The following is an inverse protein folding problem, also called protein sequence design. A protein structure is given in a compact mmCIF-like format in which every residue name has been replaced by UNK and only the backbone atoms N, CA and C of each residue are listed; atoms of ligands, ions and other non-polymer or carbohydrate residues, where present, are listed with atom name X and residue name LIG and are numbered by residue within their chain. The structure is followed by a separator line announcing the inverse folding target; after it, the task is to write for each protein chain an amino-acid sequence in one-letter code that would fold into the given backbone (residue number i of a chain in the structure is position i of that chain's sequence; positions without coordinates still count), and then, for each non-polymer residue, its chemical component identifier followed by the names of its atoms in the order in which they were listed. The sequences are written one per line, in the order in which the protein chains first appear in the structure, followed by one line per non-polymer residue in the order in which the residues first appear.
data_IF_070355489040
#
_entry.id   IF_070355489040
#
_cell.length_a   1.000
_cell.length_b   1.000
_cell.length_c   1.000
_cell.angle_alpha   90.00
_cell.angle_beta   90.00
_cell.angle_gamma   90.00
#
_symmetry.space_group_name_H-M   'P 1'
#
loop_
_entity.id
_entity.type
_entity.pdbx_description
1 polymer ?
#
# COMPACT_ATOMS: atom_id res chain seq x y z
N UNK A 1 7.32 9.36 58.56
CA UNK A 1 8.71 9.42 58.40
C UNK A 1 9.41 10.09 57.14
N UNK A 2 9.64 11.62 57.70
CA UNK A 2 10.05 12.58 56.97
C UNK A 2 9.29 12.76 55.27
N UNK A 3 8.73 14.13 55.05
CA UNK A 3 8.91 15.73 55.31
C UNK A 3 9.89 15.40 53.93
N UNK A 4 8.99 16.68 53.10
CA UNK A 4 9.39 17.77 52.26
C UNK A 4 10.36 18.41 51.33
N UNK A 5 10.39 18.70 50.41
CA UNK A 5 11.01 20.01 49.40
C UNK A 5 10.59 19.83 48.07
N UNK A 6 9.81 20.74 47.83
CA UNK A 6 9.20 22.02 47.31
C UNK A 6 11.08 22.88 46.46
N UNK A 7 10.47 23.40 45.33
CA UNK A 7 11.45 24.84 45.05
C UNK A 7 11.74 24.26 43.53
N UNK A 8 11.96 25.35 42.17
CA UNK A 8 10.82 26.59 42.14
C UNK A 8 11.77 26.87 40.86
N UNK A 9 10.57 27.44 40.03
CA UNK A 9 11.23 28.16 38.37
C UNK A 9 13.15 28.43 38.12
N UNK A 10 12.94 28.39 36.92
CA UNK A 10 12.95 29.79 36.00
C UNK A 10 12.52 29.98 34.54
N UNK A 11 11.92 30.78 34.37
CA UNK A 11 11.64 31.60 32.94
C UNK A 11 13.56 32.03 32.31
N UNK A 12 13.96 31.66 31.20
CA UNK A 12 14.89 32.47 30.69
C UNK A 12 14.66 33.02 29.73
N UNK A 13 14.42 34.00 29.00
CA UNK A 13 14.23 34.77 27.61
C UNK A 13 15.79 34.83 27.35
N UNK A 14 16.04 35.33 26.32
CA UNK A 14 16.81 36.03 25.24
C UNK A 14 17.83 35.44 24.16
N UNK A 15 17.60 35.60 22.78
CA UNK A 15 18.52 36.35 22.23
C UNK A 15 19.69 36.25 21.47
N UNK A 16 19.69 35.77 20.17
CA UNK A 16 19.63 37.18 19.65
C UNK A 16 19.74 37.16 17.91
N UNK A 17 19.52 37.53 17.02
CA UNK A 17 19.55 37.36 15.47
C UNK A 17 20.71 37.36 15.12
N UNK A 18 20.77 37.10 14.12
CA UNK A 18 21.80 37.28 12.43
C UNK A 18 21.68 36.66 11.18
N UNK A 19 20.80 38.06 10.65
CA UNK A 19 20.67 37.56 9.46
C UNK A 19 21.83 37.73 8.12
N UNK A 20 21.64 36.92 7.17
CA UNK A 20 22.85 37.04 6.24
C UNK A 20 22.08 36.67 4.82
N UNK A 21 22.15 38.06 4.23
CA UNK A 21 21.26 37.70 2.45
C UNK A 21 22.70 36.88 1.88
N UNK A 22 22.11 36.22 0.99
CA UNK A 22 23.03 36.02 -0.41
C UNK A 22 21.86 35.40 -1.34
N UNK A 23 22.13 36.50 -2.68
CA UNK A 23 21.21 36.92 -3.68
C UNK A 23 22.45 35.82 -4.53
N UNK A 24 21.22 34.60 -5.52
CA UNK A 24 22.42 34.29 -6.53
C UNK A 24 20.99 34.49 -7.37
N UNK A 25 21.39 35.05 -8.26
CA UNK A 25 20.98 35.71 -10.16
C UNK A 25 21.50 34.51 -10.78
N UNK A 26 20.68 33.30 -11.41
CA UNK A 26 21.08 32.77 -12.85
C UNK A 26 19.90 33.45 -13.15
N UNK A 27 20.71 34.81 -14.57
CA UNK A 27 20.13 35.11 -15.63
C UNK A 27 20.29 33.70 -16.66
N UNK A 28 19.43 32.97 -17.70
CA UNK A 28 19.80 32.66 -19.20
C UNK A 28 18.80 31.43 -19.33
N UNK A 29 17.61 32.00 -19.36
CA UNK A 29 17.23 31.42 -21.20
C UNK A 29 15.94 32.14 -21.12
N UNK A 30 16.05 32.71 -22.33
CA UNK A 30 14.92 33.40 -23.10
C UNK A 30 13.94 32.17 -24.14
N UNK A 31 13.12 32.56 -24.36
CA UNK A 31 12.43 32.01 -24.56
C UNK A 31 10.87 31.71 -24.49
N UNK A 32 9.96 33.00 -24.53
CA UNK A 32 8.95 32.94 -25.82
C UNK A 32 8.44 31.96 -26.02
N UNK A 33 7.37 31.38 -25.79
CA UNK A 33 5.73 33.20 -24.96
C UNK A 33 4.77 32.10 -25.97
N UNK A 34 4.03 31.87 -25.87
CA UNK A 34 2.41 31.37 -25.80
C UNK A 34 1.44 31.45 -24.24
N UNK A 35 0.39 32.19 -24.04
CA UNK A 35 -0.23 32.21 -23.26
C UNK A 35 -1.63 31.15 -23.53
N UNK A 36 -1.36 29.67 -23.18
CA UNK A 36 -2.07 28.63 -22.60
C UNK A 36 -2.20 28.29 -21.28
N UNK A 37 -3.54 27.90 -21.50
CA UNK A 37 -3.22 27.58 -19.50
C UNK A 37 -2.50 25.97 -19.08
N UNK A 38 -1.41 26.20 -18.88
CA UNK A 38 -0.42 24.87 -18.46
C UNK A 38 -1.42 24.78 -16.85
N UNK A 39 -2.60 24.07 -16.97
CA UNK A 39 -3.09 23.34 -15.58
C UNK A 39 -2.53 22.57 -15.02
N UNK A 40 -2.08 22.53 -14.23
CA UNK A 40 -0.97 21.82 -13.44
C UNK A 40 -0.84 20.55 -13.75
N UNK A 41 -0.03 19.99 -14.50
CA UNK A 41 0.12 18.20 -14.62
C UNK A 41 -0.64 17.81 -13.63
N UNK A 42 -2.04 17.17 -13.77
CA UNK A 42 -3.02 16.50 -13.43
C UNK A 42 -2.39 15.19 -12.61
N UNK A 43 -1.72 15.55 -11.38
CA UNK A 43 -0.39 14.05 -11.05
C UNK A 43 -1.69 13.06 -11.29
N UNK A 44 -1.20 11.73 -11.76
CA UNK A 44 -1.62 10.89 -11.90
C UNK A 44 -2.23 10.35 -10.96
N UNK A 45 -3.74 10.03 -10.48
CA UNK A 45 -4.59 10.00 -9.72
C UNK A 45 -3.40 8.50 -9.29
N UNK A 46 -3.97 8.24 -7.54
CA UNK A 46 -3.54 7.25 -7.12
C UNK A 46 -3.80 5.89 -7.27
N UNK A 47 -5.28 5.64 -7.39
CA UNK A 47 -5.55 4.38 -7.95
C UNK A 47 -5.11 4.31 -9.37
N UNK A 48 -4.60 5.08 -10.21
CA UNK A 48 -4.72 4.50 -11.36
C UNK A 48 -3.19 3.65 -11.56
N UNK A 49 -2.47 3.15 -10.70
CA UNK A 49 -1.31 2.31 -10.50
C UNK A 49 -1.97 0.72 -10.63
N UNK A 50 -3.13 0.59 -9.70
CA UNK A 50 -3.85 -0.45 -9.51
C UNK A 50 -4.53 -1.02 -10.47
N UNK A 51 -4.97 -0.27 -11.60
CA UNK A 51 -6.23 -0.81 -12.53
C UNK A 51 -5.63 -1.56 -12.89
N UNK A 52 -6.78 -2.66 -13.37
CA UNK A 52 -5.93 -3.89 -13.89
C UNK A 52 -5.91 -5.27 -13.58
N UNK A 53 -5.84 -6.51 -14.16
CA UNK A 53 -5.57 -7.64 -13.86
C UNK A 53 -4.74 -7.84 -13.25
N UNK A 54 -4.17 -8.51 -12.29
CA UNK A 54 -3.08 -8.85 -10.97
C UNK A 54 -3.27 -10.60 -10.98
N UNK A 55 -2.31 -11.43 -11.49
CA UNK A 55 -2.80 -13.12 -10.98
C UNK A 55 -1.09 -13.47 -10.33
N UNK A 56 -1.93 -13.80 -9.37
CA UNK A 56 -0.93 -14.38 -8.47
C UNK A 56 -0.54 -15.69 -9.26
N UNK A 57 0.90 -15.98 -9.74
CA UNK A 57 0.82 -17.23 -10.40
C UNK A 57 0.64 -18.55 -9.11
N UNK A 58 0.91 -19.42 -9.67
CA UNK A 58 0.43 -21.04 -9.46
C UNK A 58 1.64 -21.41 -8.05
N UNK A 59 0.87 -21.44 -6.68
CA UNK A 59 1.95 -21.59 -5.28
C UNK A 59 2.04 -22.87 -5.14
N UNK A 60 2.80 -23.50 -5.27
CA UNK A 60 2.70 -24.82 -4.03
C UNK A 60 2.37 -24.96 -2.64
N UNK A 61 1.96 -25.87 -2.10
CA UNK A 61 1.33 -26.09 -0.57
C UNK A 61 1.39 -26.96 -0.26
N UNK A 62 1.89 -27.31 1.21
CA UNK A 62 2.06 -28.44 1.36
C UNK A 62 0.76 -28.36 3.08
N UNK A 63 -0.37 -29.40 2.71
CA UNK A 63 -1.52 -29.32 3.82
C UNK A 63 -1.29 -30.58 4.53
N UNK A 64 -0.96 -30.86 5.53
CA UNK A 64 -1.01 -32.38 6.47
C UNK A 64 -0.55 -33.21 5.63
N UNK A 65 1.16 -33.22 5.25
CA UNK A 65 1.04 -33.95 4.40
C UNK A 65 0.99 -34.06 2.63
N UNK A 66 0.04 -33.35 2.66
CA UNK A 66 -0.70 -33.49 0.79
C UNK A 66 -0.29 -32.14 0.01
N UNK A 67 0.24 -32.50 -1.06
CA UNK A 67 0.35 -31.85 -1.74
C UNK A 67 -1.11 -30.98 -2.17
N UNK A 68 -0.85 -29.51 -2.49
CA UNK A 68 -1.86 -28.87 -2.95
C UNK A 68 -1.20 -27.25 -4.01
N UNK A 69 -1.81 -27.05 -4.80
CA UNK A 69 -1.76 -25.71 -5.02
C UNK A 69 -2.38 -24.72 -5.10
N UNK A 70 -2.61 -22.99 -4.97
CA UNK A 70 -3.41 -22.39 -5.16
C UNK A 70 -2.92 -21.24 -6.52
N UNK A 71 -4.00 -20.63 -7.03
CA UNK A 71 -3.75 -19.86 -8.05
C UNK A 71 -5.16 -18.84 -7.80
N UNK A 72 -4.58 -17.27 -8.28
CA UNK A 72 -5.31 -15.83 -7.50
C UNK A 72 -5.40 -15.47 -8.70
N UNK A 73 -6.46 -14.76 -9.32
CA UNK A 73 -6.82 -13.70 -10.00
C UNK A 73 -7.51 -12.15 -8.94
N UNK A 74 -6.79 -10.99 -9.00
CA UNK A 74 -7.66 -10.18 -8.77
C UNK A 74 -7.99 -8.73 -9.74
N UNK A 75 -8.88 -8.23 -10.47
CA UNK A 75 -9.06 -7.38 -11.08
C UNK A 75 -9.49 -6.18 -10.25
N UNK A 76 -8.89 -4.97 -10.64
CA UNK A 76 -9.20 -3.80 -9.72
C UNK A 76 -9.75 -2.55 -10.94
N UNK A 77 -10.91 -2.05 -10.52
CA UNK A 77 -11.39 -1.21 -11.12
C UNK A 77 -11.37 0.19 -10.41
N UNK A 78 -10.81 1.23 -11.23
CA UNK A 78 -11.23 2.90 -10.51
C UNK A 78 -12.65 3.26 -10.53
N UNK A 79 -13.00 3.72 -9.40
CA UNK A 79 -14.19 3.92 -8.84
C UNK A 79 -13.97 5.53 -8.68
N UNK A 80 -12.88 5.92 -7.78
CA UNK A 80 -12.44 7.24 -7.70
C UNK A 80 -11.03 7.59 -7.34
N UNK A 81 -10.45 8.91 -7.60
CA UNK A 81 -8.98 9.37 -7.81
C UNK A 81 -8.58 8.45 -6.75
N UNK A 82 -8.76 7.60 -5.37
CA UNK A 82 -8.48 7.09 -4.36
C UNK A 82 -8.98 5.88 -3.88
N UNK A 83 -9.57 5.43 -5.05
CA UNK A 83 -10.78 4.55 -4.90
C UNK A 83 -10.88 3.55 -5.89
N UNK A 84 -10.43 1.71 -5.50
CA UNK A 84 -10.19 0.88 -6.47
C UNK A 84 -11.41 -0.28 -6.02
N UNK A 85 -12.76 -0.64 -6.84
CA UNK A 85 -13.50 -1.93 -6.31
C UNK A 85 -12.13 -3.18 -7.02
N UNK A 86 -12.67 -3.88 -6.21
CA UNK A 86 -11.80 -5.23 -6.84
C UNK A 86 -12.68 -6.24 -6.96
N UNK A 87 -12.88 -7.29 -7.70
CA UNK A 87 -12.81 -8.79 -8.15
C UNK A 87 -11.94 -9.84 -7.56
N UNK A 88 -11.78 -10.83 -6.78
CA UNK A 88 -11.12 -11.68 -6.90
C UNK A 88 -11.24 -12.87 -7.15
N UNK A 89 -10.56 -14.08 -7.54
CA UNK A 89 -11.19 -15.43 -7.71
C UNK A 89 -10.08 -16.16 -7.22
N UNK A 90 -9.87 -17.45 -6.82
CA UNK A 90 -9.16 -18.28 -6.37
C UNK A 90 -9.48 -19.26 -6.38
N UNK A 91 -8.65 -20.12 -6.46
CA UNK A 91 -8.79 -21.87 -7.02
C UNK A 91 -7.59 -22.54 -6.45
N UNK A 92 -7.98 -23.73 -5.46
CA UNK A 92 -7.22 -24.88 -5.18
C UNK A 92 -7.41 -26.14 -5.60
N UNK A 93 -5.95 -26.48 -5.80
CA UNK A 93 -6.00 -27.98 -6.22
C UNK A 93 -5.43 -28.75 -5.65
N UNK A 94 -5.31 -30.19 -5.37
CA UNK A 94 -5.04 -31.36 -4.53
C UNK A 94 -3.49 -32.03 -5.53
N UNK A 95 -3.06 -31.28 -6.21
CA UNK A 95 -2.05 -31.16 -7.11
C UNK A 95 -1.32 -30.06 -6.96
N UNK A 96 0.15 -30.21 -7.20
CA UNK A 96 1.05 -29.26 -7.57
C UNK A 96 0.61 -28.46 -8.41
N UNK A 97 0.97 -27.26 -8.79
CA UNK A 97 1.58 -26.31 -10.24
C UNK A 97 -0.22 -26.12 -10.80
N UNK A 98 -0.94 -25.83 -10.23
CA UNK A 98 -2.02 -25.76 -10.11
C UNK A 98 -3.09 -26.66 -11.36
N UNK A 99 -2.97 -27.84 -11.34
CA UNK A 99 -3.55 -28.57 -12.98
C UNK A 99 -4.47 -29.74 -12.44
N UNK A 100 -5.53 -29.72 -12.69
CA UNK A 100 -6.46 -30.56 -12.76
C UNK A 100 -7.83 -29.97 -12.60
N UNK A 101 -8.62 -30.81 -11.80
CA UNK A 101 -9.55 -30.03 -11.29
C UNK A 101 -9.55 -29.02 -9.96
N UNK A 102 -10.31 -28.22 -10.05
CA UNK A 102 -9.62 -27.38 -8.50
C UNK A 102 -10.89 -28.09 -7.58
N UNK A 103 -10.23 -28.07 -6.14
CA UNK A 103 -11.19 -28.76 -5.15
C UNK A 103 -11.72 -28.07 -4.37
N UNK A 104 -11.52 -26.52 -4.48
CA UNK A 104 -12.15 -24.82 -3.87
C UNK A 104 -12.01 -23.97 -4.59
N UNK A 105 -13.14 -23.15 -4.69
CA UNK A 105 -13.25 -21.77 -5.41
C UNK A 105 -13.64 -20.80 -4.41
N UNK A 106 -13.24 -19.87 -4.27
CA UNK A 106 -13.80 -18.87 -3.65
C UNK A 106 -13.40 -17.19 -4.70
N UNK A 107 -14.71 -16.56 -4.00
CA UNK A 107 -14.50 -15.51 -4.63
C UNK A 107 -14.61 -14.21 -3.54
N UNK A 108 -13.75 -12.85 -3.99
CA UNK A 108 -14.05 -12.03 -3.27
C UNK A 108 -14.40 -10.91 -4.01
N UNK A 109 -15.07 -10.10 -3.63
CA UNK A 109 -15.16 -8.86 -3.87
C UNK A 109 -15.68 -7.50 -2.93
N UNK A 110 -15.01 -6.74 -3.19
CA UNK A 110 -14.96 -5.32 -2.26
C UNK A 110 -14.69 -4.17 -3.19
N UNK A 111 -14.06 -3.32 -2.38
CA UNK A 111 -13.02 -1.86 -2.28
C UNK A 111 -11.99 -1.79 -1.47
N UNK A 112 -10.80 -1.14 -1.84
CA UNK A 112 -9.27 -0.44 -1.37
C UNK A 112 -9.96 1.30 -1.74
N UNK A 113 -9.37 2.23 -0.21
CA UNK A 113 -9.09 3.37 -0.20
C UNK A 113 -7.59 3.13 0.00
N UNK A 114 -7.16 4.22 -0.97
CA UNK A 114 -5.45 4.56 -0.91
C UNK A 114 -5.35 5.98 0.25
N UNK A 115 -5.20 5.80 1.19
CA UNK A 115 -5.13 6.46 2.79
C UNK A 115 -3.62 6.88 2.71
N UNK A 116 -2.85 7.14 2.04
CA UNK A 116 -1.75 8.30 1.75
C UNK A 116 -0.50 6.91 1.67
N UNK A 117 0.46 7.34 2.18
CA UNK A 117 1.36 6.59 2.30
C UNK A 117 2.14 6.60 3.75
N UNK A 118 3.25 5.54 3.87
CA UNK A 118 3.80 4.77 4.55
C UNK A 118 5.54 4.47 4.46
N UNK A 119 5.87 4.71 5.74
CA UNK A 119 7.41 3.51 5.47
C UNK A 119 6.74 2.12 5.66
N UNK A 120 7.23 1.31 4.98
CA UNK A 120 7.67 -0.37 6.12
C UNK A 120 8.76 -0.38 6.38
N UNK A 121 9.07 -1.91 7.19
CA UNK A 121 10.07 -1.85 8.10
C UNK A 121 11.80 -2.55 6.76
N UNK A 122 11.88 -2.60 5.63
CA UNK A 122 12.53 -1.96 5.02
C UNK A 122 13.14 -0.53 4.64
N UNK A 123 12.27 0.50 5.39
CA UNK A 123 12.67 1.83 4.67
C UNK A 123 11.54 2.09 3.40
N UNK A 124 10.69 1.22 2.58
CA UNK A 124 9.77 1.46 1.32
C UNK A 124 8.40 2.48 1.73
N UNK A 125 8.28 3.20 0.84
CA UNK A 125 7.13 3.91 0.66
C UNK A 125 6.09 2.72 -0.37
N UNK A 126 5.23 2.67 1.01
CA UNK A 126 3.86 2.24 0.81
C UNK A 126 2.92 2.55 0.72
N UNK A 127 1.69 2.44 0.30
CA UNK A 127 0.39 2.78 0.07
C UNK A 127 -0.08 1.91 1.33
N UNK A 128 -1.50 3.17 2.05
CA UNK A 128 -2.03 2.78 3.07
C UNK A 128 -3.06 2.28 2.34
N UNK A 129 -3.52 0.88 2.80
CA UNK A 129 -4.95 0.94 2.22
C UNK A 129 -5.75 0.40 2.91
N UNK A 130 -6.73 1.09 3.56
CA UNK A 130 -8.17 0.69 3.68
C UNK A 130 -9.10 -0.30 2.97
N UNK A 131 -9.62 -1.73 3.02
CA UNK A 131 -10.35 -2.53 2.02
C UNK A 131 -11.45 -2.83 2.94
N UNK A 132 -12.61 -3.35 2.33
CA UNK A 132 -13.88 -3.75 2.96
C UNK A 132 -14.06 -5.08 2.02
N UNK A 133 -13.69 -6.08 2.42
CA UNK A 133 -14.74 -6.97 1.83
C UNK A 133 -15.92 -7.13 2.17
N UNK A 134 -17.08 -7.96 1.02
CA UNK A 134 -18.05 -7.77 1.35
C UNK A 134 -18.25 -9.33 1.13
N UNK A 135 -17.79 -9.88 0.33
CA UNK A 135 -18.39 -11.46 -0.23
C UNK A 135 -17.30 -12.40 0.94
N UNK A 136 -16.39 -12.42 0.63
CA UNK A 136 -15.30 -13.55 1.23
C UNK A 136 -15.16 -13.51 2.52
N UNK A 137 -15.90 -15.14 3.70
CA UNK A 137 -15.97 -15.13 4.78
C UNK A 137 -15.38 -15.19 5.70
N UNK A 138 -13.33 -15.53 5.65
CA UNK A 138 -12.68 -15.13 6.36
C UNK A 138 -12.14 -13.65 6.06
N UNK A 139 -12.35 -13.26 5.69
CA UNK A 139 -11.78 -11.86 5.42
C UNK A 139 -13.10 -10.69 5.49
N UNK A 140 -13.89 -11.04 5.37
CA UNK A 140 -15.19 -10.27 5.53
C UNK A 140 -14.74 -8.72 6.52
N UNK A 141 -15.34 -7.55 6.18
CA UNK A 141 -15.52 -5.96 6.93
C UNK A 141 -14.30 -5.51 6.56
N UNK A 142 -14.39 -4.38 6.99
CA UNK A 142 -13.20 -3.61 6.99
C UNK A 142 -11.54 -3.78 7.36
N UNK A 143 -10.77 -3.72 6.80
CA UNK A 143 -9.46 -4.08 7.12
C UNK A 143 -8.69 -3.21 6.78
N UNK A 144 -7.32 -2.44 7.51
CA UNK A 144 -6.13 -1.86 7.23
C UNK A 144 -5.19 -2.89 6.57
N UNK A 145 -4.41 -2.49 5.63
CA UNK A 145 -3.47 -3.33 4.64
C UNK A 145 -2.34 -2.54 3.88
N UNK A 146 -1.15 -2.92 3.52
CA UNK A 146 -0.36 -1.67 2.57
C UNK A 146 0.16 -2.21 1.16
N UNK A 147 0.30 -1.83 0.11
CA UNK A 147 0.11 -2.40 -0.77
C UNK A 147 1.85 -1.17 -1.57
N UNK A 148 2.52 -2.31 -2.26
CA UNK A 148 3.60 -1.90 -3.02
C UNK A 148 3.94 -2.39 -4.58
N UNK A 149 4.31 -1.48 -5.40
CA UNK A 149 3.69 -1.76 -7.27
C UNK A 149 5.28 -1.73 -6.96
N UNK A 150 6.36 -2.66 -7.57
CA UNK A 150 7.44 -2.48 -8.36
C UNK A 150 7.68 -2.84 -9.75
N UNK A 151 7.36 -2.02 -10.81
CA UNK A 151 6.99 -2.48 -12.29
C UNK A 151 5.72 -3.26 -12.44
N UNK A 152 5.82 -4.55 -12.67
CA UNK A 152 4.57 -5.09 -13.25
C UNK A 152 4.26 -5.64 -12.03
N UNK A 153 4.82 -5.68 -10.35
CA UNK A 153 4.57 -6.82 -9.54
C UNK A 153 3.69 -6.03 -8.37
N UNK A 154 2.69 -6.81 -7.90
CA UNK A 154 2.00 -5.86 -6.68
C UNK A 154 2.32 -7.23 -5.46
N UNK A 155 2.92 -6.17 -4.56
CA UNK A 155 3.02 -7.21 -3.16
C UNK A 155 2.42 -6.61 -2.22
N UNK A 156 1.84 -7.19 -1.15
CA UNK A 156 0.87 -7.34 -0.35
C UNK A 156 1.63 -8.10 1.31
N UNK A 157 1.07 -7.65 2.51
CA UNK A 157 1.64 -7.97 3.23
C UNK A 157 1.00 -9.43 3.51
N UNK A 158 1.46 -10.31 4.62
CA UNK A 158 1.05 -11.20 4.79
C UNK A 158 -0.67 -11.19 6.03
N UNK A 159 -1.23 -11.78 6.09
CA UNK A 159 -2.70 -11.67 7.32
C UNK A 159 -2.06 -11.46 8.31
N UNK A 160 -0.92 -11.95 8.80
CA UNK A 160 -0.42 -12.09 10.05
C UNK A 160 0.90 -11.72 10.71
N UNK A 161 0.98 -9.81 9.32
CA UNK A 161 2.46 -9.20 9.44
C UNK A 161 2.15 -8.49 10.79
N UNK A 162 2.70 -8.02 11.58
CA UNK A 162 3.49 -7.10 12.42
C UNK A 162 2.48 -5.56 11.90
N UNK A 163 1.59 -4.96 13.22
CA UNK A 163 1.06 -3.74 12.84
C UNK A 163 1.38 -2.64 13.40
N UNK A 164 1.13 -1.76 13.02
CA UNK A 164 1.79 -0.19 13.91
C UNK A 164 0.83 0.27 14.08
N UNK A 165 1.07 1.28 15.17
CA UNK A 165 -0.13 1.86 16.24
C UNK A 165 -1.22 2.34 15.40
N UNK A 166 -1.85 2.76 14.17
CA UNK A 166 -2.31 3.04 13.03
C UNK A 166 -3.11 1.60 12.56
N UNK A 167 -3.05 1.20 13.64
CA UNK A 167 -3.14 -0.53 12.62
C UNK A 167 -2.72 -1.07 11.36
N UNK A 168 -2.16 -0.58 10.16
CA UNK A 168 -1.42 -0.99 8.83
C UNK A 168 -0.49 -1.88 9.51
N UNK A 169 -0.39 -2.77 8.79
CA UNK A 169 1.10 -3.72 8.50
C UNK A 169 2.38 -2.89 8.37
N UNK A 170 3.21 -3.28 9.07
CA UNK A 170 4.57 -3.10 8.88
C UNK A 170 5.90 -3.49 7.60
N UNK A 171 5.13 -5.10 7.30
CA UNK A 171 6.24 -5.76 6.21
C UNK A 171 5.45 -6.36 5.32
N UNK A 172 5.94 -6.15 4.24
CA UNK A 172 5.46 -6.62 3.07
C UNK A 172 6.12 -7.85 3.09
N UNK A 173 4.92 -9.27 2.21
CA UNK A 173 5.33 -10.37 1.93
C UNK A 173 6.82 -10.54 0.33
N UNK A 174 7.38 -10.05 0.42
CA UNK A 174 8.61 -10.45 -0.49
C UNK A 174 8.09 -11.40 -1.48
N UNK A 175 8.16 -12.88 -0.76
CA UNK A 175 8.41 -13.78 -1.70
C UNK A 175 6.62 -14.26 -2.09
N UNK A 176 6.17 -13.32 -2.20
CA UNK A 176 4.50 -13.71 -3.00
C UNK A 176 3.76 -12.22 -3.69
N UNK A 177 3.83 -11.90 -5.13
CA UNK A 177 3.31 -10.96 -5.45
C UNK A 177 2.25 -11.53 -6.98
N UNK A 178 1.57 -10.96 -6.92
CA UNK A 178 0.77 -10.73 -7.85
C UNK A 178 1.04 -10.09 -9.18
N UNK A 179 1.27 -10.16 -10.94
CA UNK A 179 1.94 -9.99 -11.87
C UNK A 179 1.14 -9.45 -12.92
N UNK A 180 0.85 -8.03 -13.16
CA UNK A 180 0.08 -7.31 -13.87
C UNK A 180 -0.36 -7.97 -14.89
N UNK A 181 -1.13 -8.20 -15.92
CA UNK A 181 -1.39 -9.04 -16.88
C UNK A 181 -1.13 -7.85 -18.03
#
# INVERSE_FOLDING_TARGET
MNIKYLNHMTKTQRATCLSLLTLTVFMGACGGGDSDNDAAVKGADPADKYVGSWVRGCQDLTLNGRAMSTGQTVTFTKTSTNTVDYSAESRDYTTNNCTGAYVVESQGRGYSIIDGTMLDSAGRTVDKLTTEDLVDPLVKGRYKSMAWIDGKRLYTPSINSPKNAEGYPTTLNMSRFATKQ
#
